data_IF_550932196682
#
_entry.id   IF_550932196682
#
_cell.length_a   1.000
_cell.length_b   1.000
_cell.length_c   1.000
_cell.angle_alpha   90.00
_cell.angle_beta   90.00
_cell.angle_gamma   90.00
#
_symmetry.space_group_name_H-M   'P 1'
#
loop_
_entity.id
_entity.type
_entity.pdbx_description
1 polymer ?
#
# COMPACT_ATOMS: atom_id res chain seq x y z
N UNK A 1 -2.28 -17.31 6.02
CA UNK A 1 -3.34 -17.19 6.96
C UNK A 1 -4.41 -15.32 7.09
N UNK A 2 -5.26 -15.56 6.70
CA UNK A 2 -6.53 -16.46 7.01
C UNK A 2 -7.62 -15.63 5.88
N UNK A 3 -7.87 -16.11 4.77
CA UNK A 3 -9.18 -15.99 4.54
C UNK A 3 -9.88 -17.08 3.52
N UNK A 4 -9.99 -18.17 3.91
CA UNK A 4 -10.13 -19.54 2.93
C UNK A 4 -11.74 -19.53 3.91
N UNK A 5 -12.05 -18.80 4.38
CA UNK A 5 -13.44 -19.52 5.01
C UNK A 5 -14.74 -18.51 5.25
N UNK A 6 -14.85 -17.64 4.55
CA UNK A 6 -16.18 -16.41 4.40
C UNK A 6 -16.54 -16.94 3.25
N UNK A 7 -18.09 -17.03 3.81
CA UNK A 7 -18.95 -17.12 2.82
C UNK A 7 -19.38 -16.15 1.58
N UNK A 8 -19.42 -16.14 0.33
CA UNK A 8 -19.44 -14.84 -0.23
C UNK A 8 -20.50 -14.56 -0.24
N UNK A 9 -20.40 -13.02 0.72
CA UNK A 9 -21.70 -12.16 0.17
C UNK A 9 -22.70 -12.28 -1.04
N UNK A 10 -23.43 -12.14 -1.32
CA UNK A 10 -24.32 -12.35 -2.72
C UNK A 10 -24.92 -11.24 -2.98
N UNK A 11 -25.41 -10.97 -3.78
CA UNK A 11 -25.88 -10.08 -4.47
C UNK A 11 -27.75 -9.75 -4.66
N UNK A 12 -28.08 -9.02 -5.21
CA UNK A 12 -29.85 -8.94 -4.96
C UNK A 12 -30.29 -10.45 -5.98
N UNK A 13 -29.80 -10.41 -7.00
CA UNK A 13 -29.71 -11.71 -7.70
C UNK A 13 -29.34 -13.12 -7.12
N UNK A 14 -28.59 -13.00 -5.95
CA UNK A 14 -28.26 -14.34 -5.25
C UNK A 14 -26.79 -14.43 -5.88
N UNK A 15 -26.35 -14.28 -6.57
CA UNK A 15 -24.69 -14.00 -7.10
C UNK A 15 -23.63 -14.17 -6.09
N UNK A 16 -22.82 -14.38 -6.16
CA UNK A 16 -21.68 -14.16 -5.36
C UNK A 16 -21.11 -12.46 -5.69
N UNK A 17 -21.10 -11.86 -4.93
CA UNK A 17 -20.36 -10.62 -5.11
C UNK A 17 -18.67 -10.54 -5.62
N UNK A 18 -18.18 -10.74 -6.76
CA UNK A 18 -16.63 -10.45 -7.07
C UNK A 18 -15.69 -9.68 -5.75
N UNK A 19 -15.09 -10.79 -5.00
CA UNK A 19 -14.32 -10.05 -4.55
C UNK A 19 -12.70 -9.64 -5.10
N UNK A 20 -12.35 -8.55 -5.20
CA UNK A 20 -11.21 -8.02 -5.96
C UNK A 20 -9.83 -8.73 -4.98
N UNK A 21 -9.14 -9.53 -6.44
CA UNK A 21 -8.00 -9.69 -5.93
C UNK A 21 -7.04 -8.94 -5.77
N UNK A 22 -5.60 -9.45 -5.18
CA UNK A 22 -4.85 -8.33 -4.92
C UNK A 22 -3.96 -7.99 -6.05
N UNK A 23 -3.22 -7.05 -6.31
CA UNK A 23 -3.02 -7.49 -7.74
C UNK A 23 -1.43 -7.87 -7.42
N UNK A 24 -1.30 -8.95 -8.51
CA UNK A 24 0.43 -9.70 -8.95
C UNK A 24 1.24 -8.44 -8.74
N UNK A 25 2.14 -7.83 -8.28
CA UNK A 25 3.15 -7.62 -8.48
C UNK A 25 4.33 -7.53 -9.46
N UNK A 26 4.82 -6.81 -10.37
CA UNK A 26 5.63 -7.22 -11.31
C UNK A 26 6.66 -8.54 -10.37
N UNK A 27 7.28 -9.38 -11.53
CA UNK A 27 7.61 -10.52 -11.80
C UNK A 27 9.21 -10.03 -11.27
N UNK A 28 10.07 -10.23 -10.45
CA UNK A 28 11.44 -9.62 -10.37
C UNK A 28 11.38 -8.23 -9.14
N UNK A 29 10.38 -7.92 -8.18
CA UNK A 29 10.49 -6.56 -7.58
C UNK A 29 9.98 -7.26 -5.94
N UNK A 30 10.55 -7.28 -5.15
CA UNK A 30 10.77 -7.80 -3.79
C UNK A 30 10.55 -6.68 -3.01
N UNK A 31 8.99 -7.20 -2.01
CA UNK A 31 8.37 -6.04 -1.26
C UNK A 31 8.98 -6.25 0.25
N UNK A 32 10.10 -5.14 0.22
CA UNK A 32 10.42 -4.74 1.84
C UNK A 32 9.30 -4.98 2.91
N UNK A 33 8.73 -4.27 2.84
CA UNK A 33 7.42 -3.44 3.73
C UNK A 33 6.32 -3.36 3.38
N UNK A 34 5.04 -3.66 3.87
CA UNK A 34 3.83 -3.10 3.62
C UNK A 34 3.12 -2.76 5.03
N UNK A 35 2.36 -1.67 4.58
CA UNK A 35 1.52 -1.05 5.88
C UNK A 35 0.00 -0.25 5.41
N UNK A 36 -0.97 -0.93 6.11
CA UNK A 36 -2.16 -0.67 5.91
C UNK A 36 -2.54 0.74 6.26
N UNK A 37 -3.64 1.86 5.78
CA UNK A 37 -4.06 2.83 6.92
C UNK A 37 -4.56 2.63 7.92
N UNK A 38 -5.18 3.02 8.88
CA UNK A 38 -5.82 2.48 9.84
C UNK A 38 -7.78 2.37 9.45
N UNK A 39 -7.76 2.98 8.69
CA UNK A 39 -9.39 2.91 7.88
C UNK A 39 -9.05 1.53 6.99
N UNK A 40 -8.25 1.01 6.65
CA UNK A 40 -8.02 -0.11 5.67
C UNK A 40 -8.40 0.33 4.33
N UNK A 41 -8.37 1.55 4.09
CA UNK A 41 -8.62 1.91 2.48
C UNK A 41 -7.80 1.95 1.45
N UNK A 42 -6.31 1.99 2.06
CA UNK A 42 -5.27 2.54 1.56
C UNK A 42 -4.24 1.19 1.89
N UNK A 43 -3.33 1.11 0.82
CA UNK A 43 -2.31 -0.24 1.05
C UNK A 43 -0.98 0.72 0.92
N UNK A 44 0.22 0.92 1.68
CA UNK A 44 1.50 1.55 1.21
C UNK A 44 2.46 0.31 1.16
N UNK A 45 2.74 -0.58 -0.32
CA UNK A 45 3.87 -1.32 0.20
C UNK A 45 5.71 0.05 -0.76
N UNK A 46 6.41 -0.68 0.20
CA UNK A 46 7.80 -0.18 -0.14
C UNK A 46 8.53 -1.71 -1.07
N UNK A 47 9.05 -1.16 -2.42
CA UNK A 47 10.22 -2.20 -2.93
C UNK A 47 11.46 -2.09 -2.83
N UNK A 48 12.42 -2.48 -3.26
CA UNK A 48 13.77 -3.24 -3.23
C UNK A 48 14.13 -1.66 -3.95
N UNK A 49 13.72 -1.01 -4.98
CA UNK A 49 13.73 -0.12 -6.10
C UNK A 49 13.81 1.53 -4.82
N UNK A 50 13.26 1.16 -3.35
CA UNK A 50 12.77 2.12 -2.75
C UNK A 50 11.78 3.26 -3.76
N UNK A 51 10.58 2.54 -4.06
CA UNK A 51 9.83 2.86 -4.49
C UNK A 51 8.60 2.48 -4.00
N UNK A 52 7.71 3.47 -3.24
CA UNK A 52 6.57 3.27 -2.11
C UNK A 52 5.34 3.74 -3.15
N UNK A 53 4.21 1.89 -3.48
CA UNK A 53 2.62 2.48 -4.35
C UNK A 53 2.37 2.43 -3.05
N UNK A 54 1.51 3.16 -3.36
CA UNK A 54 0.10 3.51 -2.58
C UNK A 54 -1.18 2.68 -3.64
N UNK A 55 -1.85 1.70 -2.96
CA UNK A 55 -2.84 1.15 -3.52
C UNK A 55 -4.12 1.30 -2.97
N UNK A 56 -4.99 1.36 -3.47
CA UNK A 56 -6.60 1.64 -2.57
C UNK A 56 -6.85 0.11 -2.28
N UNK A 57 -7.16 -0.64 -1.44
CA UNK A 57 -7.90 -1.57 -0.93
C UNK A 57 -9.61 -2.16 -1.66
N UNK A 58 -9.98 -1.64 -1.94
CA UNK A 58 -11.10 -1.37 -2.41
C UNK A 58 -11.32 -2.40 -3.66
N UNK A 59 -10.36 -1.65 -4.57
CA UNK A 59 -10.13 -2.65 -5.97
C UNK A 59 -8.72 -2.65 -6.35
N UNK A 60 -8.11 -2.41 -5.54
CA UNK A 60 -6.23 -2.85 -5.76
C UNK A 60 -5.68 -2.07 -7.16
N UNK A 61 -5.98 -0.62 -6.89
CA UNK A 61 -5.94 0.29 -8.25
C UNK A 61 -4.64 0.66 -7.17
N UNK A 62 -3.47 1.08 -8.15
CA UNK A 62 -2.67 1.91 -7.79
C UNK A 62 -3.18 3.43 -8.06
N UNK A 63 -2.91 4.15 -6.57
CA UNK A 63 -3.54 5.11 -6.32
C UNK A 63 -2.60 6.33 -6.59
N UNK A 64 -1.44 6.13 -6.25
CA UNK A 64 -0.02 6.91 -6.22
C UNK A 64 1.14 5.68 -6.05
N UNK A 65 2.60 6.71 -6.37
CA UNK A 65 4.05 6.18 -6.50
C UNK A 65 4.45 7.14 -6.03
N UNK A 66 5.50 7.26 -5.10
CA UNK A 66 6.67 7.62 -4.52
C UNK A 66 7.63 7.06 -4.63
N UNK A 67 8.24 7.74 -5.79
CA UNK A 67 9.80 7.54 -5.99
C UNK A 67 11.13 8.12 -5.32
N UNK A 68 11.30 7.62 -4.13
CA UNK A 68 12.57 8.10 -3.24
C UNK A 68 13.84 8.22 -4.62
N UNK A 69 15.06 8.98 -4.17
CA UNK A 69 15.90 9.66 -5.01
C UNK A 69 17.01 8.21 -4.82
N UNK A 70 17.89 8.22 -6.00
CA UNK A 70 19.03 7.02 -6.34
C UNK A 70 19.71 6.97 -5.06
N UNK A 71 19.85 6.00 -4.47
CA UNK A 71 20.74 6.50 -3.07
C UNK A 71 20.37 6.75 -1.74
N UNK A 72 19.24 6.69 -1.92
CA UNK A 72 18.42 7.39 -0.54
C UNK A 72 18.69 6.56 0.58
N UNK A 73 18.40 6.55 1.81
CA UNK A 73 18.76 5.95 2.95
C UNK A 73 17.91 5.02 2.98
N UNK A 74 18.24 3.71 3.62
CA UNK A 74 17.14 2.66 3.76
C UNK A 74 15.87 2.94 4.29
N UNK A 75 14.75 2.93 3.91
CA UNK A 75 13.35 2.95 4.94
C UNK A 75 13.75 2.18 5.76
N UNK A 76 13.12 2.59 7.08
CA UNK A 76 13.22 1.35 8.44
C UNK A 76 11.87 2.00 8.58
N UNK A 77 10.77 2.17 8.37
CA UNK A 77 9.51 2.51 8.70
C UNK A 77 8.82 3.00 8.17
N UNK A 78 7.49 2.59 7.72
CA UNK A 78 6.22 3.68 6.98
C UNK A 78 4.87 3.21 7.86
N UNK A 79 4.48 4.35 8.11
CA UNK A 79 3.54 4.43 8.33
C UNK A 79 2.62 5.75 7.19
N UNK A 80 0.93 4.52 7.83
CA UNK A 80 -0.03 6.36 7.23
C UNK A 80 -0.75 6.93 8.03
N UNK A 81 -1.05 7.92 7.77
CA UNK A 81 -1.97 9.05 8.79
C UNK A 81 -3.55 8.34 8.58
N UNK A 82 -4.17 8.90 9.88
CA UNK A 82 -5.77 8.54 9.69
C UNK A 82 -6.44 8.54 9.39
N UNK A 83 -6.26 9.63 8.30
CA UNK A 83 -7.20 10.74 7.60
C UNK A 83 -6.77 10.08 5.88
N UNK A 84 -5.62 9.24 5.73
CA UNK A 84 -4.69 8.34 4.78
C UNK A 84 -4.25 9.87 4.07
N UNK A 85 -4.23 10.84 4.39
CA UNK A 85 -3.77 11.97 3.52
C UNK A 85 -2.21 12.29 3.51
N UNK A 86 -1.50 11.34 4.28
CA UNK A 86 -0.03 11.41 4.34
C UNK A 86 0.72 10.24 4.82
N UNK A 87 1.79 9.90 4.10
CA UNK A 87 2.41 8.68 4.11
C UNK A 87 4.07 9.37 5.56
N UNK A 88 3.91 8.88 6.28
CA UNK A 88 5.23 8.92 7.15
C UNK A 88 6.33 7.81 6.57
N UNK A 89 7.94 8.30 6.39
CA UNK A 89 8.74 7.42 5.63
C UNK A 89 9.83 7.58 7.08
N UNK A 90 10.13 6.63 7.94
CA UNK A 90 11.46 6.31 8.89
C UNK A 90 12.76 6.14 7.55
N UNK A 91 13.97 6.88 7.88
CA UNK A 91 14.82 6.34 7.28
C UNK A 91 15.80 6.33 8.35
N UNK A 92 17.63 5.53 7.56
CA UNK A 92 18.33 5.20 8.32
C UNK A 92 19.29 6.75 8.70
N UNK A 93 19.09 7.28 8.29
CA UNK A 93 19.79 8.55 8.48
C UNK A 93 19.03 9.63 9.50
N UNK A 94 18.44 8.86 10.14
CA UNK A 94 17.62 9.78 11.04
C UNK A 94 16.49 10.90 10.38
N UNK A 95 16.07 11.11 9.45
CA UNK A 95 15.25 11.52 8.78
C UNK A 95 13.90 11.11 8.90
N UNK A 96 12.47 11.89 8.98
CA UNK A 96 11.23 11.95 8.51
C UNK A 96 11.00 12.50 7.88
N UNK A 97 10.55 11.94 6.64
CA UNK A 97 9.76 12.42 5.49
C UNK A 97 8.32 12.33 5.66
N UNK A 98 7.86 13.12 4.75
CA UNK A 98 6.33 13.03 4.53
C UNK A 98 6.10 13.15 3.31
N UNK A 99 4.91 12.51 2.79
CA UNK A 99 4.35 12.43 1.47
C UNK A 99 3.31 12.17 1.34
N UNK A 100 2.82 13.31 0.07
CA UNK A 100 1.13 13.05 0.58
C UNK A 100 0.46 11.76 -0.64
N UNK A 101 -1.07 11.21 0.00
CA UNK A 101 -0.62 10.06 -0.33
C UNK A 101 -1.63 10.30 -2.21
N UNK A 102 -1.90 10.98 -2.05
CA UNK A 102 -2.74 11.57 -3.15
C UNK A 102 -1.96 11.74 -4.29
N UNK A 103 -0.88 12.67 -4.32
CA UNK A 103 0.07 12.59 -5.31
C UNK A 103 1.33 12.78 -5.52
N UNK A 104 1.82 12.17 -4.10
CA UNK A 104 3.40 11.74 -4.01
C UNK A 104 4.03 12.90 -3.07
N UNK A 105 3.85 14.02 -3.77
CA UNK A 105 4.81 15.21 -3.00
C UNK A 105 5.30 15.09 -1.97
#
# INVERSE_FOLDING_TARGET
>A
EAAADAEPELDEEGNPIPVPSPPLLPVGVDVLMIQYSPDGSLLAALDTDAKITIYSTANWSVKTTVQREAGAATVTGLDLSEDGAWLQVGTADFELLYFSSENGE
#
